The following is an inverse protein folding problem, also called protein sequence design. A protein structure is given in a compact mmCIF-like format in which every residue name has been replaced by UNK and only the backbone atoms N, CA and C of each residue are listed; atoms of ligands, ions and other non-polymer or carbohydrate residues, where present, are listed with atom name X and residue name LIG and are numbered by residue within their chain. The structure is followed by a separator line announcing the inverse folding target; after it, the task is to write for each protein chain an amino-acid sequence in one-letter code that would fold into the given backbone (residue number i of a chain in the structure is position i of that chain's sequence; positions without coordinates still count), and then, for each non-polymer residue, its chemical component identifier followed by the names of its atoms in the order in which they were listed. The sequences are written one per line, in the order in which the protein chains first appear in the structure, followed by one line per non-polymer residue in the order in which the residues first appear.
data_IF_670011452128
#
_entry.id   IF_670011452128
#
_cell.length_a   1.000
_cell.length_b   1.000
_cell.length_c   1.000
_cell.angle_alpha   90.00
_cell.angle_beta   90.00
_cell.angle_gamma   90.00
#
_symmetry.space_group_name_H-M   'P 1'
#
loop_
_entity.id
_entity.type
_entity.pdbx_description
1 polymer ?
#
# COMPACT_ATOMS: atom_id res chain seq x y z
N UNK A 1 -19.84 10.96 11.89
CA UNK A 1 -19.83 11.78 10.62
C UNK A 1 -17.99 12.34 10.42
N UNK A 2 -17.75 13.26 11.72
CA UNK A 2 -16.34 13.83 11.15
C UNK A 2 -15.03 13.04 11.11
N UNK A 3 -15.25 11.75 11.86
CA UNK A 3 -14.17 10.27 11.55
C UNK A 3 -14.58 9.51 10.44
N UNK A 4 -15.64 10.19 9.39
CA UNK A 4 -16.23 9.35 8.61
C UNK A 4 -16.64 7.81 8.38
N UNK A 5 -17.00 7.62 9.73
CA UNK A 5 -17.53 6.67 10.02
C UNK A 5 -19.33 6.70 9.97
N UNK A 6 -20.10 7.45 9.86
CA UNK A 6 -21.10 7.63 9.56
C UNK A 6 -21.27 8.28 8.18
N UNK A 7 -22.11 8.57 7.87
CA UNK A 7 -22.84 8.71 6.83
C UNK A 7 -24.04 9.31 7.19
N UNK A 8 -25.03 10.54 6.37
CA UNK A 8 -26.07 10.70 6.13
C UNK A 8 -26.74 10.66 5.36
N UNK A 9 -28.07 10.40 4.77
CA UNK A 9 -28.82 9.24 4.08
C UNK A 9 -29.38 11.00 3.17
N UNK A 10 -30.50 10.21 2.34
CA UNK A 10 -30.63 11.63 1.60
C UNK A 10 -32.23 12.20 2.37
N UNK A 11 -32.64 11.88 3.39
CA UNK A 11 -33.69 11.98 4.06
C UNK A 11 -32.97 12.23 5.57
N UNK A 12 -31.67 12.94 5.48
CA UNK A 12 -31.01 13.24 6.96
C UNK A 12 -30.86 12.14 7.95
N UNK A 13 -31.22 10.59 7.65
CA UNK A 13 -30.87 9.61 8.42
C UNK A 13 -29.33 9.16 8.82
N UNK A 14 -28.89 9.04 9.87
CA UNK A 14 -27.46 8.18 9.94
C UNK A 14 -27.42 6.89 9.34
N UNK A 15 -26.33 6.21 9.12
CA UNK A 15 -26.18 5.12 8.79
C UNK A 15 -24.76 4.75 8.73
N UNK A 16 -23.93 3.77 9.10
CA UNK A 16 -22.91 3.10 9.49
C UNK A 16 -22.19 2.74 7.77
N UNK A 17 -21.22 3.87 7.87
CA UNK A 17 -20.33 3.81 6.49
C UNK A 17 -19.62 2.16 6.14
N UNK A 18 -19.17 1.32 6.99
CA UNK A 18 -18.60 -0.13 7.24
C UNK A 18 -19.13 -0.86 7.90
N UNK A 19 -20.31 -1.42 6.75
CA UNK A 19 -21.51 -2.73 7.32
C UNK A 19 -20.68 -4.01 6.75
N UNK A 20 -21.03 -5.22 7.60
CA UNK A 20 -20.41 -6.17 7.39
C UNK A 20 -18.91 -6.39 6.54
N UNK A 21 -18.50 -5.73 7.16
CA UNK A 21 -16.58 -5.68 7.05
C UNK A 21 -15.49 -6.14 8.01
N UNK A 22 -14.36 -6.53 7.62
CA UNK A 22 -13.21 -6.57 8.22
C UNK A 22 -13.01 -5.16 8.40
N UNK A 23 -12.50 -4.82 9.22
CA UNK A 23 -11.78 -3.05 9.34
C UNK A 23 -10.33 -3.72 9.41
N UNK A 24 -9.66 -2.37 9.06
CA UNK A 24 -8.06 -2.19 9.12
C UNK A 24 -7.98 -0.76 9.46
N UNK A 25 -7.34 -0.65 10.50
CA UNK A 25 -7.15 0.45 11.16
C UNK A 25 -5.69 1.22 10.25
N UNK A 26 -6.14 2.48 9.72
CA UNK A 26 -4.98 3.11 8.91
C UNK A 26 -4.47 4.16 10.01
N UNK A 27 -2.90 4.19 10.71
CA UNK A 27 -2.38 5.04 11.62
C UNK A 27 -1.55 5.54 10.60
N UNK A 28 -1.15 7.22 11.16
CA UNK A 28 -0.71 7.90 11.21
C UNK A 28 0.96 7.40 11.35
N UNK A 29 2.12 8.31 11.10
CA UNK A 29 3.34 8.32 11.60
C UNK A 29 3.90 8.13 12.76
N UNK A 30 2.51 8.62 13.77
CA UNK A 30 2.79 8.26 15.37
C UNK A 30 2.18 7.22 15.75
N UNK A 31 1.82 5.90 15.09
CA UNK A 31 0.59 5.48 15.25
C UNK A 31 -0.92 6.16 15.56
N UNK A 32 -1.04 7.26 15.22
CA UNK A 32 -2.75 7.48 16.06
C UNK A 32 -3.43 7.01 14.63
N UNK A 33 -4.60 6.24 14.76
CA UNK A 33 -5.99 5.86 14.31
C UNK A 33 -6.09 6.82 13.54
N UNK A 34 -6.26 7.54 12.16
CA UNK A 34 -6.31 8.79 11.39
C UNK A 34 -7.76 8.03 9.93
N UNK A 35 -8.05 7.06 10.30
CA UNK A 35 -8.81 6.72 9.04
C UNK A 35 -8.88 5.04 9.10
N UNK A 36 -10.14 4.16 8.35
CA UNK A 36 -10.42 3.28 8.26
C UNK A 36 -10.07 2.39 6.52
N UNK A 37 -9.72 1.54 6.54
CA UNK A 37 -9.92 0.23 5.36
C UNK A 37 -11.08 -0.62 6.19
N UNK A 38 -11.98 -1.18 4.86
CA UNK A 38 -13.08 -1.97 5.22
C UNK A 38 -13.12 -3.46 3.79
N UNK A 39 -13.02 -4.45 4.36
CA UNK A 39 -13.25 -5.62 3.06
C UNK A 39 -13.90 -6.07 3.51
N UNK A 40 -15.40 -6.20 2.24
CA UNK A 40 -16.21 -7.66 2.81
C UNK A 40 -16.18 -8.48 3.57
N UNK A 41 -16.94 -9.35 4.47
CA UNK A 41 -17.32 -10.35 4.51
C UNK A 41 -18.12 -11.39 3.52
N UNK A 42 -18.75 -11.13 2.71
CA UNK A 42 -19.67 -11.82 2.08
C UNK A 42 -18.76 -11.30 0.52
N UNK A 43 -18.61 -12.25 -0.33
CA UNK A 43 -18.60 -11.57 -2.28
C UNK A 43 -20.09 -10.94 -2.75
N UNK A 44 -21.16 -11.14 -2.41
CA UNK A 44 -22.02 -10.50 -2.97
C UNK A 44 -22.24 -8.98 -2.26
N UNK A 45 -21.42 -8.17 -1.19
CA UNK A 45 -21.38 -7.39 -1.05
C UNK A 45 -20.27 -6.57 -1.87
N UNK A 46 -20.31 -5.09 -2.57
CA UNK A 46 -20.21 -4.34 -3.31
C UNK A 46 -19.84 -3.05 -2.25
N UNK A 47 -18.64 -2.25 -2.16
CA UNK A 47 -17.33 -2.38 -2.73
C UNK A 47 -16.48 -3.38 -2.16
N UNK A 48 -15.44 -4.28 -2.85
CA UNK A 48 -14.71 -5.23 -2.31
C UNK A 48 -13.86 -4.43 -1.37
N UNK A 49 -13.37 -3.66 -1.69
CA UNK A 49 -12.67 -2.67 -0.65
C UNK A 49 -13.10 -1.24 -0.34
N UNK A 50 -13.80 -0.28 0.98
CA UNK A 50 -14.18 0.46 0.95
C UNK A 50 -12.79 1.28 2.25
N UNK A 51 -12.77 2.82 1.88
CA UNK A 51 -11.90 3.43 2.78
C UNK A 51 -12.69 4.24 3.23
N UNK A 52 -12.26 4.88 4.45
CA UNK A 52 -12.91 6.17 5.20
C UNK A 52 -12.39 7.19 4.12
N UNK A 53 -13.23 8.20 4.09
CA UNK A 53 -13.66 9.48 2.93
C UNK A 53 -12.45 10.82 3.59
N UNK A 54 -12.12 11.29 2.62
CA UNK A 54 -11.54 12.59 2.83
C UNK A 54 -11.77 13.23 4.35
N UNK A 55 -11.14 13.37 5.06
CA UNK A 55 -11.44 14.25 6.40
C UNK A 55 -10.29 15.06 6.67
N UNK A 56 -10.41 16.03 7.71
CA UNK A 56 -9.51 16.99 8.39
C UNK A 56 -7.77 16.11 8.97
N UNK A 57 -8.15 14.75 9.25
CA UNK A 57 -7.07 14.47 9.74
C UNK A 57 -6.73 13.02 8.65
N UNK A 58 -7.71 12.59 8.01
CA UNK A 58 -7.44 11.73 6.73
C UNK A 58 -6.87 12.23 5.75
N UNK A 59 -6.02 11.67 4.43
CA UNK A 59 -6.08 12.29 3.16
C UNK A 59 -5.24 11.02 2.29
N UNK A 60 -6.11 10.12 1.19
CA UNK A 60 -5.70 9.03 1.15
C UNK A 60 -4.34 9.34 0.38
N UNK A 61 -4.21 10.30 -0.35
CA UNK A 61 -2.95 10.90 -1.24
C UNK A 61 -1.85 11.07 -0.30
N UNK A 62 -2.06 10.92 1.30
CA UNK A 62 -0.77 11.32 2.27
C UNK A 62 -0.60 10.35 3.09
N UNK A 63 -1.26 9.45 3.29
CA UNK A 63 -1.33 7.83 4.31
C UNK A 63 -0.90 7.04 3.30
N UNK A 64 -0.38 5.73 3.97
CA UNK A 64 0.19 4.27 3.73
C UNK A 64 -0.62 3.03 4.94
N UNK A 65 -1.27 2.21 4.30
CA UNK A 65 -1.66 1.38 5.16
C UNK A 65 0.26 0.27 5.66
N UNK A 66 0.34 0.19 7.21
CA UNK A 66 1.38 -0.57 7.52
C UNK A 66 2.51 0.42 7.54
N UNK A 67 2.57 1.55 7.10
CA UNK A 67 3.78 2.76 7.62
C UNK A 67 4.36 3.09 8.77
N UNK A 68 3.50 2.78 9.86
CA UNK A 68 3.98 2.61 11.41
C UNK A 68 4.35 2.01 11.41
N UNK A 69 3.64 0.43 11.24
CA UNK A 69 4.52 -0.83 11.53
C UNK A 69 5.61 -0.90 11.04
N UNK A 70 5.88 -0.29 9.58
CA UNK A 70 7.45 -0.74 9.40
C UNK A 70 8.34 -0.40 9.97
N UNK A 71 8.13 1.05 10.47
CA UNK A 71 8.65 1.98 11.23
C UNK A 71 9.36 1.59 12.58
N UNK A 72 8.60 0.81 13.15
CA UNK A 72 8.27 0.29 14.92
C UNK A 72 9.36 -0.62 15.28
N UNK A 73 9.80 -1.41 14.52
CA UNK A 73 10.71 -2.57 14.24
C UNK A 73 12.18 -2.47 13.87
N UNK A 74 12.52 -1.41 13.08
CA UNK A 74 13.59 -1.03 12.64
C UNK A 74 14.14 0.41 12.59
N UNK A 75 15.48 0.08 13.54
CA UNK A 75 16.18 1.11 13.63
C UNK A 75 17.10 1.48 12.23
N UNK A 76 17.37 0.56 11.49
CA UNK A 76 18.13 0.43 10.15
C UNK A 76 17.32 0.41 9.09
N UNK A 77 16.05 0.83 8.79
CA UNK A 77 15.18 0.20 7.37
C UNK A 77 15.91 1.11 6.45
N UNK A 78 16.49 0.25 5.28
CA UNK A 78 17.29 0.38 4.21
C UNK A 78 16.11 1.13 2.85
N UNK A 79 15.38 -0.40 3.11
CA UNK A 79 14.35 -0.39 2.09
C UNK A 79 13.06 -0.59 2.32
N UNK A 80 12.33 -0.50 1.35
CA UNK A 80 10.63 -0.52 1.52
C UNK A 80 9.92 -0.94 0.79
N UNK A 81 8.93 -1.68 0.63
CA UNK A 81 7.98 -2.35 -0.36
C UNK A 81 6.91 -1.95 -0.48
N UNK A 82 6.38 -1.41 -1.62
CA UNK A 82 5.04 -0.45 -1.62
C UNK A 82 4.02 -1.44 -2.93
N UNK A 83 3.28 -2.03 -2.24
CA UNK A 83 2.02 -3.00 -2.33
C UNK A 83 0.53 -2.36 -2.98
N UNK A 84 0.22 -2.98 -3.42
CA UNK A 84 -1.25 -1.95 -3.70
C UNK A 84 -2.44 -2.43 -2.67
N UNK A 85 -2.76 -3.46 -2.02
CA UNK A 85 -3.36 -3.92 -1.27
C UNK A 85 -2.94 -3.85 0.34
N UNK A 86 -4.11 -4.05 1.24
CA UNK A 86 -4.27 -4.40 2.48
C UNK A 86 -3.65 -5.81 2.51
N UNK A 87 -4.41 -6.90 2.00
CA UNK A 87 -3.83 -7.97 1.99
C UNK A 87 -2.44 -8.60 1.83
N UNK A 88 -1.81 -7.92 0.48
CA UNK A 88 -0.45 -7.90 0.54
C UNK A 88 0.85 -7.67 1.28
N UNK A 89 0.34 -6.33 2.21
CA UNK A 89 1.69 -5.72 3.09
C UNK A 89 0.92 -6.55 4.31
N UNK A 90 -0.02 -7.28 4.45
CA UNK A 90 -0.50 -7.80 5.85
C UNK A 90 0.22 -9.05 5.48
N UNK A 91 0.18 -10.35 4.54
CA UNK A 91 0.69 -11.43 4.07
C UNK A 91 2.15 -11.07 4.46
N UNK A 92 3.23 -10.04 3.47
CA UNK A 92 4.06 -9.63 3.56
C UNK A 92 4.48 -9.32 5.14
N UNK A 93 4.33 -9.07 5.78
CA UNK A 93 4.40 -8.86 7.56
C UNK A 93 4.52 -10.02 8.39
N UNK A 94 3.31 -10.51 7.69
CA UNK A 94 3.28 -12.13 8.55
C UNK A 94 4.78 -13.25 8.15
N UNK A 95 4.71 -13.21 6.71
CA UNK A 95 5.82 -14.07 6.33
C UNK A 95 7.27 -13.12 6.64
N UNK A 96 7.55 -12.32 7.53
CA UNK A 96 8.45 -11.21 8.24
C UNK A 96 9.07 -10.27 7.80
N UNK A 97 8.31 -9.50 6.35
CA UNK A 97 8.49 -8.60 5.52
C UNK A 97 8.29 -7.76 6.42
N UNK A 98 8.57 -6.87 7.03
CA UNK A 98 7.53 -5.74 7.97
C UNK A 98 7.91 -4.40 7.12
N UNK A 99 8.94 -4.23 6.18
CA UNK A 99 9.39 -3.06 5.64
C UNK A 99 8.04 -3.29 4.43
N UNK A 100 6.59 -3.33 4.44
CA UNK A 100 6.09 -2.88 3.25
C UNK A 100 4.78 -2.58 4.12
N UNK A 101 4.51 -1.36 2.78
CA UNK A 101 2.93 -0.48 3.34
C UNK A 101 2.55 -0.88 1.69
N UNK A 102 0.94 -0.81 1.99
CA UNK A 102 0.04 -0.50 1.58
C UNK A 102 -0.44 1.01 0.68
N UNK A 103 -0.95 1.24 -0.79
CA UNK A 103 -2.21 2.28 -1.10
C UNK A 103 -3.03 2.46 -0.81
N UNK A 104 -3.54 3.14 -0.79
CA UNK A 104 -5.17 3.20 -0.76
C UNK A 104 -6.17 2.87 -1.39
N UNK A 105 -5.81 2.29 -2.64
CA UNK A 105 -6.90 2.31 -3.20
C UNK A 105 -6.57 3.75 -4.28
N UNK A 106 -5.51 3.92 -4.21
CA UNK A 106 -5.52 5.00 -5.34
C UNK A 106 -3.53 4.73 -5.68
N UNK A 107 -2.90 5.28 -7.54
CA UNK A 107 -1.76 5.38 -7.10
C UNK A 107 -1.15 6.38 -6.38
N UNK A 108 0.32 5.27 -6.45
CA UNK A 108 1.17 6.15 -5.68
C UNK A 108 1.76 7.31 -6.59
N UNK A 109 1.62 8.41 -5.74
CA UNK A 109 1.77 10.04 -5.92
C UNK A 109 3.29 10.77 -5.35
N UNK A 110 3.82 11.58 -5.65
CA UNK A 110 4.59 12.56 -5.16
C UNK A 110 4.41 12.42 -3.69
N UNK A 111 3.77 12.67 -3.33
CA UNK A 111 2.87 12.76 -1.56
C UNK A 111 3.85 11.33 -0.73
N UNK A 112 3.05 10.30 -1.23
CA UNK A 112 3.71 9.35 -1.05
C UNK A 112 5.25 9.08 -1.44
N UNK A 113 5.60 9.13 -2.35
CA UNK A 113 7.03 9.18 -2.29
C UNK A 113 7.98 9.88 -1.73
N UNK A 114 7.65 11.38 -0.79
CA UNK A 114 8.36 11.77 0.19
C UNK A 114 8.30 11.36 0.89
N UNK A 115 7.24 10.77 1.45
CA UNK A 115 7.14 10.28 2.97
C UNK A 115 8.15 9.06 3.31
N UNK A 116 8.04 8.01 2.16
CA UNK A 116 9.04 6.79 2.08
C UNK A 116 10.73 7.56 1.97
N UNK A 117 10.87 8.48 1.16
CA UNK A 117 12.36 8.67 1.07
C UNK A 117 12.63 9.57 2.14
N UNK A 118 11.99 10.27 3.17
CA UNK A 118 12.49 10.20 4.48
C UNK A 118 12.56 9.46 5.42
N UNK A 119 12.91 8.42 5.22
CA UNK A 119 12.75 6.72 5.96
C UNK A 119 13.80 6.08 5.73
N UNK A 120 13.93 5.66 4.34
CA UNK A 120 14.55 4.73 3.09
C UNK A 120 14.93 5.58 2.07
N UNK A 121 16.48 4.97 1.64
CA UNK A 121 16.97 5.59 0.72
C UNK A 121 16.34 4.88 -0.46
N UNK A 122 15.86 3.11 -0.54
CA UNK A 122 15.31 2.18 -1.38
C UNK A 122 13.78 2.10 -1.08
N UNK A 123 13.34 2.34 -2.04
CA UNK A 123 12.11 1.94 -2.64
C UNK A 123 11.49 1.15 -3.73
N UNK A 124 11.00 -0.31 -3.29
CA UNK A 124 10.78 -0.78 -3.96
C UNK A 124 8.96 -1.68 -4.21
N UNK A 125 9.31 -1.18 -6.14
CA UNK A 125 7.24 -1.39 -6.19
C UNK A 125 7.21 -2.89 -6.53
N UNK A 126 6.05 -3.54 -5.84
CA UNK A 126 5.79 -4.55 -6.27
C UNK A 126 4.50 -4.46 -6.86
N UNK A 127 4.09 -5.27 -8.10
CA UNK A 127 3.26 -4.90 -9.35
C UNK A 127 2.80 -6.95 -9.32
N UNK A 128 1.50 -6.69 -9.24
CA UNK A 128 1.14 -7.66 -9.68
C UNK A 128 1.31 -7.82 -11.05
N UNK A 129 0.94 -9.93 -11.49
CA UNK A 129 1.57 -10.26 -12.62
C UNK A 129 0.84 -9.97 -13.88
N UNK A 130 -0.05 -8.69 -13.79
CA UNK A 130 -1.24 -8.67 -15.01
C UNK A 130 -1.34 -7.27 -16.03
N UNK A 131 -1.72 -6.93 -16.55
CA UNK A 131 -2.18 -5.59 -17.30
C UNK A 131 -1.76 -4.34 -16.06
N UNK A 132 -2.71 -4.59 -15.18
CA UNK A 132 -3.19 -3.42 -14.23
C UNK A 132 -1.71 -3.26 -14.16
N UNK A 133 -1.09 -4.06 -13.06
CA UNK A 133 -0.09 -4.11 -12.59
C UNK A 133 1.06 -3.12 -13.50
N UNK A 134 1.12 -3.47 -14.75
CA UNK A 134 2.16 -3.10 -15.92
C UNK A 134 1.52 -1.52 -16.03
N UNK A 135 0.11 -1.20 -15.99
CA UNK A 135 -0.28 0.57 -15.64
C UNK A 135 0.18 1.07 -14.69
N UNK A 136 -0.13 0.50 -13.12
CA UNK A 136 0.54 1.05 -12.24
C UNK A 136 1.49 1.03 -12.27
N UNK A 137 2.72 0.49 -12.58
CA UNK A 137 4.11 1.07 -12.54
C UNK A 137 4.28 1.93 -13.59
N UNK A 138 3.97 2.07 -14.78
CA UNK A 138 3.62 3.20 -15.28
C UNK A 138 3.10 4.44 -14.79
N UNK A 139 2.02 4.24 -14.31
CA UNK A 139 1.50 5.75 -13.10
C UNK A 139 2.46 5.79 -11.91
N UNK A 140 3.16 4.91 -11.48
CA UNK A 140 4.27 4.95 -10.39
C UNK A 140 5.49 6.02 -10.63
N UNK A 141 6.12 5.45 -11.95
CA UNK A 141 6.96 5.87 -12.60
C UNK A 141 6.74 7.73 -12.89
N UNK A 142 5.87 7.48 -13.24
CA UNK A 142 5.59 9.67 -13.82
C UNK A 142 5.62 10.28 -12.47
N UNK A 143 4.92 9.62 -11.45
CA UNK A 143 4.98 10.67 -10.24
C UNK A 143 6.08 10.28 -9.61
N UNK A 144 7.34 9.49 -9.44
CA UNK A 144 8.30 8.91 -8.99
C UNK A 144 9.66 9.90 -9.73
N UNK A 145 9.58 10.47 -10.60
CA UNK A 145 10.47 11.01 -11.80
C UNK A 145 10.73 12.33 -11.03
N UNK A 146 9.96 13.27 -10.61
CA UNK A 146 10.24 14.73 -10.52
C UNK A 146 10.64 14.50 -8.49
N UNK A 147 10.61 13.14 -7.92
CA UNK A 147 11.14 12.84 -6.64
C UNK A 147 12.63 12.45 -6.99
N UNK A 148 13.15 12.03 -8.11
CA UNK A 148 14.47 11.52 -7.52
C UNK A 148 15.92 12.33 -7.16
N UNK A 149 16.24 12.01 -6.29
CA UNK A 149 17.73 12.79 -5.92
C UNK A 149 19.09 11.65 -5.94
N UNK A 150 20.27 12.34 -6.28
CA UNK A 150 21.52 11.01 -6.03
C UNK A 150 21.20 10.51 -4.67
N UNK A 151 21.65 9.26 -4.76
CA UNK A 151 21.23 8.19 -3.86
C UNK A 151 19.84 7.64 -3.46
N UNK A 152 19.19 7.81 -4.23
CA UNK A 152 17.66 7.52 -4.42
C UNK A 152 17.98 5.91 -5.17
N UNK A 153 17.61 4.94 -4.80
CA UNK A 153 17.27 3.50 -5.37
C UNK A 153 15.62 3.32 -5.68
N UNK A 154 14.94 3.14 -6.72
CA UNK A 154 13.83 3.12 -6.99
C UNK A 154 13.92 1.63 -8.02
N UNK A 155 13.13 0.60 -7.36
CA UNK A 155 13.18 -0.60 -8.40
C UNK A 155 11.40 -0.87 -8.57
N UNK A 156 11.17 -1.60 -9.95
CA UNK A 156 10.06 -2.09 -9.84
C UNK A 156 10.16 -3.69 -10.23
N UNK A 157 9.20 -4.16 -9.42
CA UNK A 157 9.57 -5.94 -9.18
C UNK A 157 7.60 -6.32 -9.36
N UNK A 158 8.01 -6.77 -11.04
CA UNK A 158 6.63 -7.62 -11.24
C UNK A 158 6.75 -9.23 -11.14
N UNK A 159 5.61 -9.28 -10.65
CA UNK A 159 5.52 -11.02 -9.99
C UNK A 159 4.95 -11.79 -11.35
N UNK A 160 5.32 -13.06 -11.03
CA UNK A 160 5.10 -14.20 -12.14
C UNK A 160 3.11 -14.09 -12.53
N UNK A 161 2.82 -14.33 -13.96
CA UNK A 161 1.18 -13.89 -14.17
C UNK A 161 0.56 -14.51 -13.09
N UNK A 162 -0.49 -14.02 -12.73
CA UNK A 162 -1.40 -14.35 -12.00
C UNK A 162 -1.59 -14.38 -10.20
N UNK A 163 -0.04 -14.09 -9.95
CA UNK A 163 0.50 -14.00 -9.20
C UNK A 163 0.32 -12.40 -8.23
N UNK A 164 0.09 -12.26 -6.85
CA UNK A 164 0.41 -11.48 -6.26
C UNK A 164 0.99 -11.23 -4.94
N UNK A 165 1.53 -10.41 -4.37
CA UNK A 165 2.30 -10.89 -2.86
C UNK A 165 1.71 -11.52 -2.12
N UNK A 166 0.50 -11.48 -1.71
CA UNK A 166 0.00 -12.47 -0.77
C UNK A 166 -0.03 -14.26 -1.01
N UNK A 167 -0.64 -14.42 -2.69
CA UNK A 167 -0.73 -15.57 -3.37
C UNK A 167 0.46 -16.13 -3.40
N UNK A 168 1.52 -15.15 -3.86
CA UNK A 168 3.22 -15.76 -3.77
C UNK A 168 3.71 -16.13 -2.92
N UNK A 169 3.04 -15.59 -1.30
CA UNK A 169 3.92 -16.05 -0.27
C UNK A 169 3.72 -17.01 0.37
N UNK A 170 1.87 -17.29 0.27
CA UNK A 170 0.88 -18.53 -0.09
C UNK A 170 2.09 -20.04 -0.56
N UNK A 171 2.19 -19.89 -1.28
CA UNK A 171 2.59 -20.92 -2.30
C UNK A 171 3.97 -21.19 -1.98
N UNK A 172 4.91 -20.19 -1.53
CA UNK A 172 6.38 -20.20 -1.98
C UNK A 172 7.33 -19.45 -1.01
N UNK A 173 8.10 -20.11 -0.08
CA UNK A 173 9.08 -19.33 0.62
C UNK A 173 9.37 -17.87 0.46
N UNK A 174 9.95 -17.39 1.84
CA UNK A 174 10.28 -16.10 2.08
C UNK A 174 11.31 -15.81 0.98
N UNK A 175 12.16 -16.60 0.88
CA UNK A 175 13.73 -16.46 0.23
C UNK A 175 13.73 -16.34 -1.49
N UNK A 176 12.33 -17.44 -1.92
CA UNK A 176 12.32 -17.14 -2.94
C UNK A 176 11.65 -15.68 -4.16
N UNK A 177 10.32 -14.31 -2.44
CA UNK A 177 10.09 -13.70 -3.20
C UNK A 177 11.69 -13.14 -2.61
N UNK A 178 12.39 -12.99 -1.90
CA UNK A 178 13.56 -12.44 -2.01
C UNK A 178 14.46 -12.25 -3.31
N UNK A 179 14.39 -13.42 -3.16
CA UNK A 179 15.47 -13.65 -4.68
C UNK A 179 14.29 -13.22 -6.02
N UNK A 180 13.18 -12.88 -6.09
CA UNK A 180 12.89 -12.36 -7.39
C UNK A 180 13.24 -11.02 -7.00
N UNK A 181 12.72 -10.14 -5.69
CA UNK A 181 13.15 -8.73 -5.04
C UNK A 181 14.47 -8.48 -5.42
N UNK A 182 15.30 -8.81 -5.44
CA UNK A 182 16.84 -8.71 -5.92
C UNK A 182 16.75 -8.67 -7.20
N UNK A 183 16.24 -8.65 -8.21
CA UNK A 183 16.25 -9.14 -9.26
C UNK A 183 15.25 -7.85 -10.50
N UNK A 184 14.85 -7.37 -9.35
CA UNK A 184 13.86 -6.16 -9.48
C UNK A 184 14.76 -4.99 -10.46
N UNK A 185 13.67 -4.63 -11.81
CA UNK A 185 14.12 -3.71 -12.38
C UNK A 185 14.53 -2.50 -11.73
N UNK A 186 16.40 -1.84 -12.11
CA UNK A 186 16.00 -0.52 -11.52
C UNK A 186 15.50 0.23 -12.41
N UNK A 187 14.95 1.63 -11.89
CA UNK A 187 14.05 2.63 -12.60
C UNK A 187 14.52 3.06 -14.43
N UNK A 188 16.02 3.60 -14.11
CA UNK A 188 16.55 3.11 -15.61
C UNK A 188 16.39 2.56 -16.25
N UNK A 189 16.63 1.14 -15.99
CA UNK A 189 16.15 -0.29 -17.15
C UNK A 189 14.83 -0.33 -17.15
N UNK A 190 13.84 0.08 -16.75
CA UNK A 190 12.47 0.58 -17.00
C UNK A 190 11.98 1.43 -17.92
N UNK A 191 12.78 2.27 -18.46
CA UNK A 191 12.90 3.22 -19.86
C UNK A 191 13.09 2.65 -20.86
#
# INVERSE_FOLDING_TARGET
IKAGLAKKNKDGKLFDVFRNRLIFPIKDRKGRIVGFGGRVMSQEDQPKYLNTGETEVFQKGRELYGFFESLEDRKDLKEIYVVEGYMDSIAMYEHGLKNSVATLGIATNRFHIQKLLQVVDQIIFCFDGDDAGRGAAWSALKNVLPSITDGVEIRFLFLPEGEDPASLLEKNSVEKFQDLSKKANLLSEYF
#
